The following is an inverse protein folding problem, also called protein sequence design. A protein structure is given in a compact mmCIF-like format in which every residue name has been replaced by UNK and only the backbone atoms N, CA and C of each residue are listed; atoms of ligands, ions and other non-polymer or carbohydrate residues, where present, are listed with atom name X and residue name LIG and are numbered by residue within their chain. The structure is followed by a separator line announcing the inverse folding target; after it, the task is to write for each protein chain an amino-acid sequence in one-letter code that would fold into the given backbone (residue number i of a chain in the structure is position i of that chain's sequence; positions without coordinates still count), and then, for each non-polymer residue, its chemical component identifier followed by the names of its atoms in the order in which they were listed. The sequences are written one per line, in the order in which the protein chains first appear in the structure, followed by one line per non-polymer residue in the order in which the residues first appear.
data_IF_869948586211
#
_entry.id   IF_869948586211
#
_cell.length_a   1.000
_cell.length_b   1.000
_cell.length_c   1.000
_cell.angle_alpha   90.00
_cell.angle_beta   90.00
_cell.angle_gamma   90.00
#
_symmetry.space_group_name_H-M   'P 1'
#
loop_
_entity.id
_entity.type
_entity.pdbx_description
1 polymer ?
#
# COMPACT_ATOMS: atom_id res chain seq x y z
N UNK A 1 -6.22 -41.08 -24.36
CA UNK A 1 -4.79 -40.31 -24.30
C UNK A 1 -4.99 -39.67 -22.66
N UNK A 2 -4.52 -40.03 -21.56
CA UNK A 2 -4.09 -38.88 -20.52
C UNK A 2 -2.92 -38.25 -21.13
N UNK A 3 -2.95 -37.20 -20.61
CA UNK A 3 -1.83 -36.33 -20.81
C UNK A 3 -0.70 -36.79 -19.77
N UNK A 4 0.52 -36.81 -19.82
CA UNK A 4 1.63 -36.63 -17.90
C UNK A 4 0.95 -35.78 -17.48
N UNK A 5 1.19 -35.66 -16.43
CA UNK A 5 1.20 -34.38 -15.50
C UNK A 5 1.93 -33.43 -15.94
N UNK A 6 1.92 -32.51 -16.63
CA UNK A 6 2.37 -31.32 -17.09
C UNK A 6 3.74 -30.31 -16.11
N UNK A 7 5.40 -30.28 -16.76
CA UNK A 7 6.29 -29.55 -15.95
C UNK A 7 5.70 -28.01 -15.86
N UNK A 8 5.34 -27.61 -14.64
CA UNK A 8 5.55 -26.18 -14.31
C UNK A 8 6.83 -25.34 -14.41
N UNK A 9 7.01 -24.83 -15.41
CA UNK A 9 8.43 -24.14 -15.76
C UNK A 9 8.11 -22.48 -15.56
N UNK A 10 9.23 -21.71 -15.09
CA UNK A 10 9.08 -20.06 -14.95
C UNK A 10 10.23 -19.52 -15.45
N UNK A 11 9.99 -18.21 -16.32
CA UNK A 11 11.00 -17.72 -16.77
C UNK A 11 10.73 -16.11 -16.67
N UNK A 12 11.64 -15.10 -16.68
CA UNK A 12 11.66 -13.94 -16.16
C UNK A 12 11.71 -12.71 -17.54
N UNK A 13 10.42 -12.22 -17.61
CA UNK A 13 10.52 -11.32 -18.85
C UNK A 13 10.16 -9.75 -17.88
N UNK A 14 10.61 -8.65 -19.39
CA UNK A 14 10.46 -7.10 -18.56
C UNK A 14 8.88 -7.07 -18.60
N UNK A 15 8.75 -6.00 -17.34
CA UNK A 15 7.02 -5.48 -17.92
C UNK A 15 7.59 -4.29 -17.06
N UNK A 16 7.02 -3.24 -17.94
CA UNK A 16 6.66 -1.62 -17.86
C UNK A 16 5.66 -1.23 -17.13
N UNK A 17 6.39 -0.54 -15.54
CA UNK A 17 5.67 -0.39 -14.57
C UNK A 17 4.98 0.86 -14.94
N UNK A 18 3.77 1.57 -14.49
CA UNK A 18 3.33 3.19 -14.80
C UNK A 18 3.08 3.40 -12.95
N UNK A 19 3.23 5.15 -12.91
CA UNK A 19 2.71 5.16 -12.03
C UNK A 19 2.83 6.96 -11.89
N UNK A 20 1.51 7.22 -11.49
CA UNK A 20 1.16 8.81 -11.85
C UNK A 20 2.61 9.75 -10.75
N UNK A 21 2.45 10.88 -10.91
CA UNK A 21 3.63 11.89 -9.97
C UNK A 21 2.80 13.25 -9.69
N UNK A 22 2.09 13.37 -8.65
CA UNK A 22 2.24 14.87 -8.07
C UNK A 22 3.29 15.35 -7.01
N UNK A 23 3.77 16.46 -7.76
CA UNK A 23 4.81 17.92 -7.22
C UNK A 23 4.08 18.39 -7.13
N UNK A 24 4.00 19.16 -5.28
CA UNK A 24 3.46 20.61 -5.00
C UNK A 24 4.46 22.07 -5.50
N UNK A 25 4.00 22.76 -5.73
CA UNK A 25 4.26 23.76 -6.18
C UNK A 25 5.31 24.16 -5.23
N UNK A 26 6.08 24.09 -4.44
CA UNK A 26 6.97 24.25 -3.49
C UNK A 26 7.59 22.75 -2.90
N UNK A 27 8.49 22.25 -3.28
CA UNK A 27 8.96 21.29 -2.04
C UNK A 27 10.42 21.95 -1.03
N UNK A 28 9.52 21.51 0.19
CA UNK A 28 10.30 21.86 1.24
C UNK A 28 10.97 21.16 2.27
N UNK A 29 11.53 21.04 3.17
CA UNK A 29 12.07 20.22 4.33
C UNK A 29 10.83 19.26 5.03
N UNK A 30 9.51 19.97 4.70
CA UNK A 30 8.50 19.64 5.50
C UNK A 30 7.57 18.75 4.48
N UNK A 31 8.18 18.94 3.43
CA UNK A 31 7.95 17.84 2.40
C UNK A 31 7.64 16.42 2.55
N UNK A 32 6.63 15.33 2.51
CA UNK A 32 6.79 14.25 2.22
C UNK A 32 6.76 13.45 0.88
N UNK A 33 7.16 12.24 1.09
CA UNK A 33 7.36 11.51 -0.19
C UNK A 33 6.12 10.22 -0.10
N UNK A 34 4.84 10.46 -0.72
CA UNK A 34 3.90 9.24 -0.23
C UNK A 34 3.93 8.60 -1.29
N UNK A 35 4.19 7.42 -1.07
CA UNK A 35 3.76 6.35 -2.74
C UNK A 35 2.25 5.47 -1.86
N UNK A 36 1.67 5.56 -2.81
CA UNK A 36 -0.33 5.37 -3.07
C UNK A 36 -0.34 4.27 -3.88
N UNK A 37 -0.93 3.17 -3.42
CA UNK A 37 -1.27 2.05 -3.43
C UNK A 37 -3.02 1.56 -3.73
N UNK A 38 -3.58 1.83 -4.77
CA UNK A 38 -4.79 1.20 -5.03
C UNK A 38 -5.28 0.13 -4.53
N UNK A 39 -6.86 -0.46 -4.04
CA UNK A 39 -7.46 -1.82 -4.22
C UNK A 39 -8.02 -2.23 -5.46
N UNK A 40 -7.80 -3.67 -5.27
CA UNK A 40 -8.45 -4.22 -6.36
C UNK A 40 -9.42 -3.92 -7.55
N UNK A 41 -9.24 -4.05 -9.00
CA UNK A 41 -10.31 -3.22 -9.71
C UNK A 41 -9.88 -1.89 -10.24
N UNK A 42 -9.13 -1.25 -8.70
CA UNK A 42 -9.12 0.27 -9.11
C UNK A 42 -8.05 0.71 -9.62
N UNK A 43 -7.71 2.32 -9.76
CA UNK A 43 -6.32 2.54 -10.59
C UNK A 43 -5.85 4.15 -10.11
N UNK A 44 -4.64 4.14 -10.21
CA UNK A 44 -3.79 4.65 -9.76
C UNK A 44 -4.60 6.72 -9.94
N UNK A 45 -5.60 6.96 -10.68
CA UNK A 45 -5.70 8.05 -10.99
C UNK A 45 -7.06 8.48 -9.39
N UNK A 46 -7.65 7.16 -9.31
CA UNK A 46 -8.61 7.41 -8.19
C UNK A 46 -7.77 7.60 -6.79
N UNK A 47 -6.73 6.72 -6.96
CA UNK A 47 -6.17 6.43 -5.32
C UNK A 47 -5.35 8.05 -5.18
N UNK A 48 -4.81 8.50 -6.64
CA UNK A 48 -4.15 9.90 -5.98
C UNK A 48 -5.20 10.99 -5.86
N UNK A 49 -6.18 10.60 -6.12
CA UNK A 49 -6.88 12.21 -5.67
C UNK A 49 -7.69 11.51 -4.19
N UNK A 50 -8.05 10.24 -3.89
CA UNK A 50 -8.14 9.79 -2.81
C UNK A 50 -6.98 10.72 -1.39
N UNK A 51 -6.24 9.69 -2.01
CA UNK A 51 -4.74 10.27 -0.72
C UNK A 51 -4.43 11.52 -0.45
N UNK A 52 -4.50 12.62 -1.79
CA UNK A 52 -4.31 13.94 -1.60
C UNK A 52 -5.59 14.54 -0.77
N UNK A 53 -6.47 13.81 -1.09
CA UNK A 53 -7.86 14.35 -0.40
C UNK A 53 -7.53 13.90 1.21
N UNK A 54 -6.77 13.13 1.90
CA UNK A 54 -6.18 12.91 3.50
C UNK A 54 -5.17 13.69 3.90
N UNK A 55 -4.36 13.29 2.51
CA UNK A 55 -2.83 13.85 3.24
C UNK A 55 -2.70 15.17 2.81
N UNK A 56 -3.72 15.84 1.93
CA UNK A 56 -3.43 17.24 1.41
C UNK A 56 -1.68 17.14 0.39
N UNK A 57 -2.54 17.98 -0.79
CA UNK A 57 -1.71 18.41 -1.79
C UNK A 57 -0.43 19.03 -1.38
N UNK A 58 0.52 19.12 -0.78
CA UNK A 58 1.54 19.84 0.30
C UNK A 58 2.62 18.65 -0.01
N UNK A 59 2.64 17.62 -0.39
CA UNK A 59 3.33 16.63 -0.66
C UNK A 59 3.63 15.82 -1.51
N UNK A 60 4.61 15.44 -1.81
CA UNK A 60 4.91 14.40 -3.40
C UNK A 60 4.31 12.94 -3.20
N UNK A 61 2.91 12.89 -4.32
CA UNK A 61 2.25 11.58 -4.10
C UNK A 61 2.62 10.84 -5.18
N UNK A 62 3.16 9.60 -4.96
CA UNK A 62 3.26 8.78 -6.43
C UNK A 62 2.59 7.95 -6.33
N UNK A 63 1.63 7.54 -6.98
CA UNK A 63 0.66 6.63 -7.11
C UNK A 63 0.45 5.61 -8.41
N UNK A 64 1.23 4.25 -7.59
CA UNK A 64 1.60 3.15 -8.47
C UNK A 64 0.29 2.59 -8.93
N UNK A 65 0.55 2.24 -10.25
CA UNK A 65 -0.16 1.36 -11.17
C UNK A 65 -0.44 -0.12 -10.71
N UNK A 66 -0.91 -0.88 -10.07
CA UNK A 66 -0.83 -2.31 -10.46
C UNK A 66 -0.81 -2.81 -11.79
N UNK A 67 0.22 -4.07 -11.34
CA UNK A 67 1.04 -4.60 -12.75
C UNK A 67 0.03 -5.54 -13.56
N UNK A 68 -0.53 -6.42 -13.01
CA UNK A 68 -1.58 -7.30 -13.84
C UNK A 68 -3.39 -6.02 -13.98
N UNK A 69 -3.55 -6.10 -15.36
CA UNK A 69 -4.72 -5.32 -15.65
C UNK A 69 -5.68 -6.42 -16.20
N UNK A 70 -6.98 -6.01 -16.12
CA UNK A 70 -8.15 -7.19 -16.78
C UNK A 70 -9.42 -6.05 -16.99
N UNK A 71 -9.92 -6.93 -17.94
CA UNK A 71 -11.11 -6.23 -18.50
C UNK A 71 -12.69 -6.22 -16.81
N UNK A 72 -13.13 -5.06 -16.56
CA UNK A 72 -14.35 -4.71 -15.21
C UNK A 72 -15.48 -5.18 -15.79
N UNK A 73 -15.93 -4.91 -17.34
CA UNK A 73 -16.79 -5.76 -17.92
C UNK A 73 -16.89 -6.11 -19.79
N UNK A 74 -18.05 -6.13 -20.46
CA UNK A 74 -17.32 -6.26 -21.91
C UNK A 74 -17.05 -5.17 -22.27
N UNK A 75 -16.65 -3.77 -21.99
CA UNK A 75 -16.36 -2.61 -22.68
C UNK A 75 -15.15 -2.42 -22.39
N UNK A 76 -14.44 -2.58 -23.61
CA UNK A 76 -12.96 -2.81 -23.79
C UNK A 76 -11.86 -1.70 -22.52
N UNK A 77 -12.79 -0.70 -22.82
CA UNK A 77 -12.28 0.87 -21.84
C UNK A 77 -12.08 0.51 -20.65
N UNK A 78 -13.08 -0.41 -19.95
CA UNK A 78 -13.29 -0.39 -18.91
C UNK A 78 -12.25 -1.21 -18.30
N UNK A 79 -11.04 -0.76 -17.80
CA UNK A 79 -10.07 -1.39 -17.07
C UNK A 79 -9.67 -1.37 -15.84
N UNK A 80 -9.44 -2.72 -14.94
CA UNK A 80 -9.17 -2.54 -13.64
C UNK A 80 -7.79 -3.07 -13.20
N UNK A 81 -7.32 -2.97 -12.29
CA UNK A 81 -5.99 -3.32 -11.74
C UNK A 81 -6.01 -4.61 -10.69
N UNK A 82 -4.82 -5.17 -10.43
CA UNK A 82 -4.70 -6.16 -9.23
C UNK A 82 -3.05 -6.01 -8.80
N UNK A 83 -3.17 -6.51 -7.55
CA UNK A 83 -1.53 -6.29 -7.12
C UNK A 83 -1.00 -7.98 -7.14
N UNK A 84 -1.85 -8.76 -6.63
CA UNK A 84 -1.43 -9.97 -6.34
C UNK A 84 -3.01 -10.86 -6.80
N UNK A 85 -2.81 -12.54 -6.97
CA UNK A 85 -3.82 -13.32 -6.78
C UNK A 85 -3.22 -14.38 -6.16
N UNK A 86 -4.19 -15.45 -5.64
CA UNK A 86 -3.35 -16.55 -4.93
C UNK A 86 -2.77 -17.86 -6.16
N UNK A 87 -2.09 -16.93 -7.20
CA UNK A 87 -1.47 -17.70 -8.33
C UNK A 87 0.13 -17.71 -8.13
N UNK A 88 1.13 -17.77 -8.09
CA UNK A 88 2.55 -17.28 -7.81
C UNK A 88 2.28 -16.07 -6.75
N UNK A 89 1.67 -16.19 -5.61
CA UNK A 89 1.50 -14.69 -4.85
C UNK A 89 3.38 -14.20 -4.56
N UNK A 90 4.50 -15.35 -4.21
CA UNK A 90 5.73 -15.22 -3.94
C UNK A 90 6.24 -13.74 -5.45
N UNK A 91 5.93 -14.55 -6.53
CA UNK A 91 6.63 -13.41 -7.83
C UNK A 91 5.35 -11.80 -7.82
N UNK A 92 4.15 -11.92 -6.79
CA UNK A 92 3.15 -10.25 -7.24
C UNK A 92 4.11 -9.61 -6.15
N UNK A 93 4.48 -10.57 -5.04
CA UNK A 93 5.18 -9.86 -3.85
C UNK A 93 6.45 -8.88 -4.10
N UNK A 94 6.93 -10.12 -4.82
CA UNK A 94 8.79 -9.68 -5.18
C UNK A 94 8.29 -8.07 -6.01
N UNK A 95 7.57 -7.95 -7.29
CA UNK A 95 7.26 -7.22 -7.94
C UNK A 95 6.84 -6.04 -7.36
N UNK A 96 5.99 -6.24 -6.41
CA UNK A 96 5.31 -5.27 -5.69
C UNK A 96 6.65 -4.30 -4.93
N UNK A 97 7.39 -5.19 -4.47
CA UNK A 97 8.16 -4.56 -3.71
C UNK A 97 9.56 -3.95 -4.42
N UNK A 98 10.13 -4.42 -5.57
CA UNK A 98 10.32 -3.70 -6.90
C UNK A 98 10.11 -2.44 -7.02
N UNK A 99 8.98 -2.44 -7.17
CA UNK A 99 8.00 -1.48 -7.48
C UNK A 99 7.96 0.02 -7.13
N UNK A 100 7.80 -0.63 -5.64
CA UNK A 100 8.22 0.29 -4.43
C UNK A 100 9.49 0.80 -4.14
N UNK A 101 10.61 0.06 -4.08
CA UNK A 101 11.81 0.54 -4.06
C UNK A 101 12.15 1.25 -5.65
N UNK A 102 11.72 0.89 -6.60
CA UNK A 102 11.80 2.02 -7.94
C UNK A 102 11.87 3.41 -7.58
N UNK A 103 10.42 3.53 -7.31
CA UNK A 103 9.51 4.62 -7.29
C UNK A 103 10.05 5.91 -5.92
N UNK A 104 10.29 4.98 -4.88
CA UNK A 104 10.54 5.59 -3.74
C UNK A 104 12.05 5.90 -4.25
N UNK A 105 13.01 5.26 -4.23
CA UNK A 105 14.14 5.77 -4.85
C UNK A 105 14.51 7.32 -6.35
N UNK A 106 13.42 6.87 -7.03
CA UNK A 106 13.36 8.03 -8.36
C UNK A 106 12.86 9.36 -7.98
N UNK A 107 11.47 9.15 -6.93
CA UNK A 107 10.82 10.67 -6.72
C UNK A 107 11.46 10.99 -5.52
N UNK A 108 12.66 10.17 -4.32
CA UNK A 108 12.86 10.63 -3.54
C UNK A 108 14.69 11.12 -3.77
N UNK A 109 15.37 10.63 -4.77
CA UNK A 109 16.12 11.81 -5.53
C UNK A 109 16.04 13.05 -5.91
N UNK A 110 14.72 12.54 -6.89
CA UNK A 110 15.00 13.86 -7.91
C UNK A 110 14.20 15.01 -6.64
N UNK A 111 13.39 14.63 -5.59
CA UNK A 111 12.75 16.09 -4.97
C UNK A 111 13.36 16.10 -3.45
N UNK A 112 14.86 15.38 -3.45
CA UNK A 112 15.75 15.20 -2.31
C UNK A 112 14.63 14.86 -0.98
N UNK A 113 13.86 14.05 -1.20
CA UNK A 113 12.85 13.65 -0.03
C UNK A 113 14.00 12.19 0.61
N UNK A 114 14.40 12.46 1.90
CA UNK A 114 15.12 11.40 2.21
C UNK A 114 14.18 9.73 2.85
N UNK A 115 14.70 8.85 2.89
CA UNK A 115 13.84 7.68 3.77
C UNK A 115 13.00 7.87 4.72
N UNK A 116 13.42 8.47 5.82
CA UNK A 116 12.79 8.82 7.48
C UNK A 116 11.95 10.09 6.89
N UNK A 117 11.69 10.68 5.45
CA UNK A 117 10.23 11.18 5.01
C UNK A 117 9.32 10.18 4.03
N UNK A 118 9.45 9.33 4.12
CA UNK A 118 8.66 8.51 2.94
C UNK A 118 7.57 7.63 3.99
N UNK A 119 6.45 7.56 3.09
CA UNK A 119 5.47 7.22 3.73
C UNK A 119 4.13 6.08 2.69
N UNK A 120 4.09 5.17 3.10
CA UNK A 120 3.07 4.18 2.00
C UNK A 120 1.70 4.55 2.69
N UNK A 121 0.87 4.31 1.42
CA UNK A 121 -0.85 4.52 1.78
C UNK A 121 -1.06 3.09 0.91
N UNK A 122 -1.89 2.18 1.48
CA UNK A 122 -2.40 1.42 0.84
C UNK A 122 -3.86 1.41 1.29
N UNK A 123 -4.81 1.19 -0.23
CA UNK A 123 -6.41 1.11 -0.15
C UNK A 123 -6.55 -0.65 -0.24
N UNK A 124 -7.26 -1.17 0.45
CA UNK A 124 -7.84 -2.72 0.43
C UNK A 124 -6.72 -3.83 -0.03
N UNK A 125 -6.17 -4.28 -1.08
CA UNK A 125 -5.53 -5.62 -1.37
C UNK A 125 -3.79 -5.25 -1.60
N UNK A 126 -3.45 -3.86 -1.59
CA UNK A 126 -2.10 -3.69 -0.95
C UNK A 126 -1.43 -3.57 0.19
N UNK A 127 -2.50 -3.48 0.80
CA UNK A 127 -2.10 -3.03 2.54
C UNK A 127 -1.22 -4.32 3.10
N UNK A 128 -1.96 -5.36 3.23
CA UNK A 128 -0.90 -6.81 3.85
C UNK A 128 0.62 -6.79 2.89
N UNK A 129 0.76 -6.37 1.48
CA UNK A 129 2.31 -6.13 1.36
C UNK A 129 2.71 -5.31 1.16
N UNK A 130 2.18 -3.40 1.93
CA UNK A 130 2.94 -2.68 2.70
C UNK A 130 3.58 -3.05 3.34
N UNK A 131 2.81 -3.91 4.54
CA UNK A 131 3.99 -4.51 6.05
C UNK A 131 4.68 -5.38 5.46
N UNK A 132 4.43 -6.22 4.47
CA UNK A 132 5.79 -6.70 4.14
C UNK A 132 6.50 -6.40 3.80
N UNK A 133 6.68 -5.36 2.55
CA UNK A 133 7.66 -4.35 1.87
C UNK A 133 8.13 -3.79 3.61
N UNK A 134 7.47 -3.01 4.05
CA UNK A 134 7.94 -2.06 5.69
C UNK A 134 8.80 -3.57 6.55
N UNK A 135 8.45 -4.74 6.95
CA UNK A 135 9.06 -6.10 7.59
C UNK A 135 9.99 -6.22 6.67
N UNK A 136 10.86 -6.02 5.54
CA UNK A 136 11.66 -6.58 4.56
C UNK A 136 12.36 -5.52 4.39
N UNK A 137 11.96 -4.48 4.34
CA UNK A 137 12.90 -3.40 4.08
C UNK A 137 12.87 -2.00 5.08
N UNK A 138 12.95 -2.33 6.23
CA UNK A 138 13.24 -1.33 7.40
C UNK A 138 13.07 0.22 7.31
N UNK A 139 14.55 0.03 6.37
CA UNK A 139 14.83 1.85 5.90
C UNK A 139 14.62 2.36 4.96
N UNK A 140 13.52 2.27 4.24
CA UNK A 140 13.13 2.88 2.96
C UNK A 140 12.12 3.22 3.50
N UNK A 141 10.93 2.94 4.70
CA UNK A 141 9.90 4.35 4.44
C UNK A 141 9.72 4.80 6.09
N UNK A 142 9.23 5.33 6.83
CA UNK A 142 8.95 6.11 8.03
C UNK A 142 7.53 5.45 8.29
N UNK A 143 7.16 5.30 7.61
CA UNK A 143 5.05 5.40 7.66
C UNK A 143 4.49 4.10 6.68
N UNK A 144 3.71 3.87 7.75
CA UNK A 144 2.66 3.04 6.62
C UNK A 144 1.21 3.52 7.08
N UNK A 145 0.06 4.04 6.25
CA UNK A 145 -0.89 3.66 6.62
C UNK A 145 -1.88 2.49 5.99
N UNK A 146 -2.24 1.72 6.38
CA UNK A 146 -3.23 0.99 5.95
C UNK A 146 -4.65 1.78 6.13
N UNK A 147 -5.11 1.18 4.95
CA UNK A 147 -6.39 1.06 5.27
C UNK A 147 -7.77 0.25 4.30
N UNK A 148 -8.35 -0.56 5.51
CA UNK A 148 -9.48 -0.90 4.85
C UNK A 148 -9.04 -2.24 4.04
N UNK A 149 -7.83 -3.27 4.98
CA UNK A 149 -6.86 -4.15 4.49
C UNK A 149 -6.75 -5.27 5.23
N UNK A 150 -6.09 -5.67 4.75
CA UNK A 150 -5.72 -7.05 5.89
C UNK A 150 -3.86 -7.25 6.48
N UNK A 151 -3.62 -7.57 7.17
CA UNK A 151 -2.18 -8.07 7.75
C UNK A 151 -1.74 -9.30 7.02
N UNK A 152 -0.36 -9.53 6.76
CA UNK A 152 -0.20 -11.46 5.94
C UNK A 152 -0.17 -12.17 6.47
N UNK A 153 -0.64 -13.48 6.26
CA UNK A 153 -1.10 -14.57 6.91
C UNK A 153 -0.06 -14.78 7.63
N UNK A 154 1.50 -15.01 7.59
CA UNK A 154 1.96 -15.24 7.88
C UNK A 154 3.11 -14.53 8.56
N UNK A 155 2.52 -13.42 9.76
CA UNK A 155 3.18 -12.21 10.23
C UNK A 155 3.88 -12.12 11.13
N UNK A 156 3.27 -13.60 12.29
CA UNK A 156 3.87 -13.46 13.20
C UNK A 156 4.81 -14.69 13.09
N UNK A 157 4.82 -15.76 11.97
CA UNK A 157 5.95 -17.01 12.07
C UNK A 157 7.04 -16.33 10.49
N UNK A 158 6.65 -15.58 9.85
CA UNK A 158 7.25 -15.23 8.52
C UNK A 158 8.45 -14.58 8.90
N UNK A 159 9.38 -15.13 8.14
CA UNK A 159 10.76 -14.01 7.70
C UNK A 159 10.99 -12.66 7.74
N UNK A 160 10.28 -11.92 8.69
CA UNK A 160 9.98 -10.77 8.81
C UNK A 160 11.05 -9.76 9.77
N UNK A 161 11.87 -8.46 9.49
CA UNK A 161 12.40 -8.26 10.43
C UNK A 161 11.47 -7.18 11.13
N UNK A 162 11.70 -6.47 12.56
CA UNK A 162 10.82 -5.53 13.53
C UNK A 162 10.87 -4.83 11.86
N UNK A 163 9.37 -3.90 12.20
CA UNK A 163 9.08 -2.89 11.26
C UNK A 163 9.53 -1.23 12.02
N UNK A 164 10.58 -0.72 11.65
CA UNK A 164 11.05 0.38 12.41
C UNK A 164 10.03 1.54 12.07
N UNK A 165 8.77 1.50 10.78
CA UNK A 165 8.20 2.33 10.67
C UNK A 165 6.85 2.65 11.63
N UNK A 166 6.57 4.05 11.51
CA UNK A 166 5.19 3.92 12.65
C UNK A 166 3.86 3.71 11.72
N UNK A 167 3.18 2.48 12.09
CA UNK A 167 1.80 1.90 11.35
C UNK A 167 0.38 2.46 11.87
N UNK A 168 -0.47 3.30 10.69
CA UNK A 168 -1.15 3.64 11.04
C UNK A 168 -2.20 2.79 10.43
N UNK A 169 -3.49 2.14 11.50
CA UNK A 169 -4.40 1.14 10.47
C UNK A 169 -5.76 1.70 10.63
N UNK A 170 -6.63 1.99 9.51
CA UNK A 170 -7.87 2.36 9.30
C UNK A 170 -8.69 1.38 9.40
N UNK A 171 -10.12 0.55 9.70
CA UNK A 171 -10.57 -0.33 9.28
C UNK A 171 -11.96 0.34 9.35
N UNK A 172 -12.61 -0.36 9.11
CA UNK A 172 -14.86 -0.28 9.07
C UNK A 172 -15.61 -1.08 9.64
N UNK A 173 -16.10 -0.56 10.42
CA UNK A 173 -17.16 -1.70 10.99
C UNK A 173 -17.93 -2.58 9.95
N UNK A 174 -18.51 -1.97 8.86
CA UNK A 174 -19.34 -2.68 7.88
C UNK A 174 -18.74 -3.02 6.66
N UNK A 175 -17.48 -3.14 6.67
CA UNK A 175 -16.35 -3.92 5.80
C UNK A 175 -16.94 -5.12 5.66
N UNK A 176 -17.40 -5.48 4.06
CA UNK A 176 -18.09 -7.23 3.97
C UNK A 176 -16.58 -7.74 4.09
N UNK A 177 -15.51 -7.37 3.45
CA UNK A 177 -14.20 -8.21 3.01
C UNK A 177 -13.41 -8.45 4.27
N UNK A 178 -13.23 -7.45 4.71
CA UNK A 178 -12.41 -7.03 6.15
C UNK A 178 -13.13 -6.75 7.46
N UNK A 179 -13.70 -8.33 7.75
CA UNK A 179 -15.00 -7.81 8.61
C UNK A 179 -13.94 -7.25 10.41
N UNK A 180 -15.04 -6.67 10.90
CA UNK A 180 -14.75 -5.80 12.27
C UNK A 180 -14.20 -7.29 13.26
N UNK A 181 -14.72 -8.18 13.26
CA UNK A 181 -14.39 -9.45 14.23
C UNK A 181 -12.83 -9.44 14.05
N UNK A 182 -12.42 -9.65 12.89
CA UNK A 182 -10.88 -9.74 12.58
C UNK A 182 -10.14 -8.68 12.42
N UNK A 183 -10.59 -7.45 12.15
CA UNK A 183 -9.42 -6.56 12.39
C UNK A 183 -9.20 -5.45 13.75
N UNK A 184 -10.16 -6.06 14.15
CA UNK A 184 -10.49 -5.74 15.93
C UNK A 184 -9.27 -6.27 16.62
N UNK A 185 -8.56 -7.45 15.95
CA UNK A 185 -6.99 -7.61 16.55
C UNK A 185 -6.20 -7.83 15.66
N UNK A 186 -6.03 -6.72 14.62
CA UNK A 186 -4.80 -6.13 14.05
C UNK A 186 -3.73 -5.10 14.90
N UNK A 187 -4.51 -4.44 16.01
CA UNK A 187 -3.25 -3.31 16.67
C UNK A 187 -2.94 -5.13 17.04
N UNK A 188 -2.97 -6.07 18.12
CA UNK A 188 -2.21 -6.58 18.74
C UNK A 188 -1.14 -7.71 17.66
N UNK A 189 -1.59 -8.04 16.92
CA UNK A 189 -0.85 -8.69 15.52
C UNK A 189 0.13 -7.67 14.97
N UNK A 190 -0.40 -6.66 15.08
CA UNK A 190 0.98 -5.48 14.32
C UNK A 190 1.98 -5.59 14.85
N UNK A 191 1.85 -5.12 16.76
CA UNK A 191 2.60 -4.62 17.62
C UNK A 191 3.58 -6.04 17.86
N UNK A 192 3.29 -7.05 17.10
CA UNK A 192 4.41 -8.29 17.60
C UNK A 192 5.70 -7.99 16.41
N UNK A 193 5.37 -7.14 15.60
CA UNK A 193 6.51 -6.65 14.62
C UNK A 193 7.00 -5.02 14.55
N UNK A 194 6.32 -4.10 15.20
CA UNK A 194 6.23 -2.62 15.31
C UNK A 194 5.67 -1.89 16.56
N UNK A 195 6.60 -1.04 17.28
CA UNK A 195 6.36 -0.68 18.52
C UNK A 195 5.34 0.45 18.29
N UNK A 196 5.15 1.28 17.11
CA UNK A 196 4.25 2.50 16.95
C UNK A 196 2.85 1.88 15.74
N UNK A 197 2.19 1.37 16.97
CA UNK A 197 1.12 1.07 15.91
C UNK A 197 -0.44 1.60 16.50
N UNK A 198 -1.00 2.60 15.32
CA UNK A 198 -1.99 3.12 15.84
C UNK A 198 -3.49 2.87 15.12
N UNK A 199 -4.33 2.48 15.37
CA UNK A 199 -5.86 1.84 14.80
C UNK A 199 -6.89 3.00 15.13
N UNK A 200 -7.67 2.60 14.11
CA UNK A 200 -9.03 3.57 14.50
C UNK A 200 -9.82 2.42 13.29
N UNK A 201 -11.15 2.35 14.25
CA UNK A 201 -12.55 1.93 13.58
C UNK A 201 -13.48 2.70 12.94
N UNK A 202 -13.86 3.15 11.82
CA UNK A 202 -14.74 4.17 11.33
C UNK A 202 -16.50 2.99 11.20
N UNK A 203 -16.96 4.08 11.15
CA UNK A 203 -18.45 3.29 10.39
C UNK A 203 -18.12 3.39 8.70
N UNK A 204 -18.93 2.02 8.57
CA UNK A 204 -19.45 2.18 7.03
C UNK A 204 -18.89 0.86 6.23
N UNK A 205 -19.23 0.56 5.33
CA UNK A 205 -18.60 -0.60 4.28
C UNK A 205 -17.53 0.17 3.59
N UNK A 206 -16.60 -1.41 2.87
CA UNK A 206 -15.45 -1.37 2.01
C UNK A 206 -15.72 -0.53 1.35
N UNK A 207 -15.06 0.97 1.53
CA UNK A 207 -14.92 2.06 0.78
C UNK A 207 -13.68 3.12 1.33
N UNK A 208 -12.84 3.58 0.88
CA UNK A 208 -11.95 4.70 0.63
C UNK A 208 -12.74 5.49 1.99
N UNK A 209 -12.58 5.97 3.30
CA UNK A 209 -13.04 6.99 4.50
C UNK A 209 -12.41 8.02 4.30
N UNK A 210 -13.13 9.13 2.89
CA UNK A 210 -12.48 10.37 3.00
C UNK A 210 -12.59 11.26 4.82
N UNK A 211 -13.82 10.84 5.60
CA UNK A 211 -13.69 11.63 6.56
C UNK A 211 -12.24 10.82 7.34
N UNK A 212 -11.60 10.35 6.79
CA UNK A 212 -10.45 10.24 8.15
C UNK A 212 -9.21 11.04 7.74
N UNK A 213 -9.68 12.20 7.67
CA UNK A 213 -8.25 13.21 6.69
C UNK A 213 -7.85 13.37 8.40
N UNK A 214 -8.31 14.15 9.44
CA UNK A 214 -8.00 14.40 10.43
C UNK A 214 -7.18 13.55 11.24
N UNK A 215 -7.77 12.25 11.12
CA UNK A 215 -6.76 11.26 11.72
C UNK A 215 -5.36 10.56 11.40
N UNK A 216 -5.43 11.12 9.76
CA UNK A 216 -4.29 11.19 8.82
C UNK A 216 -3.26 12.22 9.23
N UNK A 217 -4.09 13.32 9.02
CA UNK A 217 -3.48 14.63 9.27
C UNK A 217 -2.40 14.97 10.53
N UNK A 218 -3.02 14.41 11.66
CA UNK A 218 -2.76 13.97 13.05
C UNK A 218 -1.53 13.42 13.33
N UNK A 219 -1.92 12.00 12.55
CA UNK A 219 -0.83 10.63 12.69
C UNK A 219 0.61 11.27 12.15
N UNK A 220 0.35 12.11 10.91
CA UNK A 220 1.59 12.70 9.94
C UNK A 220 2.16 13.48 11.07
N UNK A 221 1.86 14.70 11.37
CA UNK A 221 2.22 15.24 12.48
C UNK A 221 2.87 15.15 13.61
N UNK A 222 2.48 14.01 14.04
CA UNK A 222 3.32 13.12 15.11
C UNK A 222 4.25 12.53 15.00
N UNK A 223 4.43 11.71 13.51
CA UNK A 223 5.06 10.82 12.95
C UNK A 223 6.25 12.11 12.31
N UNK A 224 5.94 13.22 11.90
CA UNK A 224 7.11 13.95 11.01
C UNK A 224 7.30 14.86 11.75
N UNK A 225 5.93 15.23 12.37
CA UNK A 225 6.78 17.26 12.70
C UNK A 225 7.27 17.47 14.01
#
# INVERSE_FOLDING_TARGET
MSLESPEHRTFSARLDCNYLLHVPAEVNPSTLLIATLHGFGANPEAMLRLTGGVVGERHVIAALQAPSQFFLSQNASDVGYCWATHKHPDSSVRLHHDMLLHVLDEAGRQHGIPPERRVLVGFSQPVGMNYRFAATHPAAVRGVVGICGGIPKNWEEGPYQKVSASLLHIARHEDEYYRAAVTERYPEQLRLRADDVEFHMMQGGHRFPSKSAPIVDQWLKRVFG
#
